data_IF_665901663536
#
_entry.id   IF_665901663536
#
_cell.length_a   1.000
_cell.length_b   1.000
_cell.length_c   1.000
_cell.angle_alpha   90.00
_cell.angle_beta   90.00
_cell.angle_gamma   90.00
#
_symmetry.space_group_name_H-M   'P 1'
#
loop_
_entity.id
_entity.type
_entity.pdbx_description
1 polymer ?
#
# COMPACT_ATOMS: atom_id res chain seq x y z
N UNK A 1 13.27 -18.14 -3.56
CA UNK A 1 12.31 -19.75 -3.93
C UNK A 1 12.48 -20.48 -2.52
N UNK A 2 11.90 -19.72 -1.26
CA UNK A 2 11.32 -20.74 -0.44
C UNK A 2 9.83 -21.05 -0.26
N UNK A 3 9.00 -20.30 -1.01
CA UNK A 3 7.54 -20.05 -1.07
C UNK A 3 7.01 -20.74 -1.55
N UNK A 4 7.26 -21.63 -2.96
CA UNK A 4 6.57 -22.36 -4.07
C UNK A 4 6.39 -23.45 -3.64
N UNK A 5 4.77 -23.37 -4.07
CA UNK A 5 3.60 -23.97 -3.16
C UNK A 5 3.85 -25.25 -2.17
N UNK A 6 3.18 -24.54 -0.53
CA UNK A 6 3.15 -25.00 0.55
C UNK A 6 2.79 -26.23 1.10
N UNK A 7 2.57 -27.41 1.37
CA UNK A 7 1.67 -28.90 1.58
C UNK A 7 1.10 -28.50 2.86
N UNK A 8 0.76 -28.86 3.63
CA UNK A 8 -0.56 -29.77 4.71
C UNK A 8 0.44 -29.81 6.20
N UNK A 9 2.08 -29.77 6.08
CA UNK A 9 2.48 -30.00 7.51
C UNK A 9 2.81 -28.90 8.17
N UNK A 10 3.25 -29.01 9.71
CA UNK A 10 2.98 -27.99 10.14
C UNK A 10 4.93 -27.28 10.11
N UNK A 11 5.28 -28.04 9.69
CA UNK A 11 6.29 -26.57 8.90
C UNK A 11 5.80 -25.55 7.66
N UNK A 12 4.89 -25.87 7.26
CA UNK A 12 3.94 -24.62 6.24
C UNK A 12 3.41 -23.87 6.34
N UNK A 13 2.97 -23.86 8.39
CA UNK A 13 2.03 -23.08 8.91
C UNK A 13 3.05 -21.71 9.10
N UNK A 14 4.15 -22.29 9.30
CA UNK A 14 5.45 -21.42 9.53
C UNK A 14 5.89 -20.44 8.96
N UNK A 15 5.87 -21.24 7.25
CA UNK A 15 6.50 -20.80 6.33
C UNK A 15 5.26 -20.26 5.54
N UNK A 16 4.24 -20.09 5.66
CA UNK A 16 2.84 -19.12 5.30
C UNK A 16 2.84 -17.87 6.45
N UNK A 17 2.93 -18.00 7.29
CA UNK A 17 2.78 -16.73 8.37
C UNK A 17 4.34 -16.11 8.26
N UNK A 18 4.99 -16.74 8.02
CA UNK A 18 6.52 -15.70 7.62
C UNK A 18 6.02 -14.96 6.25
N UNK A 19 5.86 -15.79 5.22
CA UNK A 19 5.55 -15.11 4.28
C UNK A 19 4.28 -14.15 3.84
N UNK A 20 3.17 -14.03 4.63
CA UNK A 20 2.30 -13.25 4.89
C UNK A 20 2.63 -11.87 5.91
N UNK A 21 3.45 -12.03 6.71
CA UNK A 21 3.97 -10.88 7.17
C UNK A 21 4.89 -10.29 6.63
N UNK A 22 6.14 -10.90 5.63
CA UNK A 22 6.74 -10.47 4.56
C UNK A 22 6.88 -9.78 3.54
N UNK A 23 5.13 -10.09 3.36
CA UNK A 23 4.26 -9.46 2.01
C UNK A 23 3.67 -8.44 2.27
N UNK A 24 3.10 -7.80 3.64
CA UNK A 24 3.10 -6.37 4.57
C UNK A 24 3.75 -5.85 4.66
N UNK A 25 4.67 -5.82 5.17
CA UNK A 25 6.01 -5.10 5.13
C UNK A 25 6.70 -4.46 4.11
N UNK A 26 6.88 -5.59 2.78
CA UNK A 26 7.40 -5.02 1.62
C UNK A 26 6.18 -4.14 0.88
N UNK A 27 4.99 -4.36 1.53
CA UNK A 27 3.59 -3.38 0.62
C UNK A 27 3.57 -1.88 1.43
N UNK A 28 4.25 -2.10 3.01
CA UNK A 28 3.86 -0.18 3.49
C UNK A 28 5.40 0.27 3.04
N UNK A 29 6.22 -0.36 3.23
CA UNK A 29 7.66 0.66 2.63
C UNK A 29 7.54 1.25 1.36
N UNK A 30 7.03 1.12 0.61
CA UNK A 30 7.39 1.92 -1.00
C UNK A 30 6.41 3.27 -0.64
N UNK A 31 4.81 3.18 -0.18
CA UNK A 31 4.26 4.31 0.02
C UNK A 31 4.84 5.41 1.36
N UNK A 32 5.28 4.91 2.19
CA UNK A 32 6.12 5.42 3.24
C UNK A 32 7.14 6.62 2.85
N UNK A 33 8.29 5.42 2.10
CA UNK A 33 9.10 6.34 0.78
C UNK A 33 8.70 7.23 0.23
N UNK A 34 7.68 7.24 -0.47
CA UNK A 34 6.82 7.76 -1.63
C UNK A 34 6.56 9.30 -0.95
N UNK A 35 5.78 9.04 -0.30
CA UNK A 35 5.45 10.91 0.57
C UNK A 35 6.41 11.66 1.67
N UNK A 36 7.75 11.04 2.03
CA UNK A 36 9.06 11.32 2.66
C UNK A 36 9.67 12.27 1.35
N UNK A 37 9.43 11.88 0.31
CA UNK A 37 10.24 12.06 -0.75
C UNK A 37 8.74 13.32 -1.72
N UNK A 38 7.49 13.31 -1.60
CA UNK A 38 6.62 14.22 -2.30
C UNK A 38 6.27 15.19 -1.45
N UNK A 39 6.67 15.18 0.22
CA UNK A 39 5.91 15.97 0.73
C UNK A 39 6.94 17.19 0.73
N UNK A 40 8.69 17.30 1.20
CA UNK A 40 8.97 18.57 1.29
C UNK A 40 8.95 18.96 -0.26
N UNK A 41 8.84 18.87 -1.15
CA UNK A 41 8.67 18.87 -2.76
C UNK A 41 7.36 20.30 -2.57
N UNK A 42 6.29 19.58 -2.17
CA UNK A 42 4.94 20.58 -1.92
C UNK A 42 4.91 20.89 -0.87
N UNK A 43 5.24 20.97 0.41
CA UNK A 43 5.49 22.29 1.22
C UNK A 43 5.91 23.33 1.12
N UNK A 44 7.05 23.31 -0.24
CA UNK A 44 8.30 24.37 -0.60
C UNK A 44 7.32 25.05 -1.65
N UNK A 45 6.14 24.30 -2.54
CA UNK A 45 5.35 24.83 -3.59
C UNK A 45 4.47 25.59 -3.00
N UNK A 46 3.44 25.10 -2.04
CA UNK A 46 2.60 25.47 -1.24
C UNK A 46 2.48 26.52 -0.52
N UNK A 47 3.79 26.61 0.00
CA UNK A 47 3.71 28.15 0.97
C UNK A 47 4.15 29.14 -0.04
N UNK A 48 4.38 28.86 -0.95
CA UNK A 48 5.02 29.66 -2.33
C UNK A 48 3.40 30.44 -2.96
N UNK A 49 2.26 29.50 -3.37
CA UNK A 49 1.40 29.86 -3.68
C UNK A 49 0.15 30.26 -3.12
N UNK A 50 0.71 29.77 -1.94
CA UNK A 50 -0.49 30.67 -0.51
C UNK A 50 -0.18 32.04 -0.41
N UNK A 51 1.20 32.34 -0.55
CA UNK A 51 1.85 33.98 -0.82
C UNK A 51 1.09 34.80 -1.34
N UNK A 52 0.75 34.32 -2.39
CA UNK A 52 0.10 34.47 -4.22
C UNK A 52 -1.52 34.84 -3.44
N UNK A 53 -2.04 34.40 -2.98
CA UNK A 53 -3.49 34.26 -2.59
C UNK A 53 -4.33 33.57 -3.55
N UNK A 54 -3.98 32.99 -4.75
CA UNK A 54 -4.64 32.24 -5.52
C UNK A 54 -5.10 30.93 -5.37
N UNK A 55 -4.42 30.48 -4.42
CA UNK A 55 -5.35 29.18 -3.95
C UNK A 55 -5.86 28.81 -2.79
N UNK A 56 -6.92 28.08 -2.07
CA UNK A 56 -7.12 27.77 -1.12
C UNK A 56 -6.28 26.32 -1.12
N UNK A 57 -5.62 26.54 0.00
CA UNK A 57 -4.80 24.88 0.68
C UNK A 57 -5.58 23.92 0.85
N UNK A 58 -7.21 23.55 1.35
CA UNK A 58 -7.55 22.68 0.87
C UNK A 58 -8.11 22.29 -0.30
N UNK A 59 -8.70 22.91 -1.66
CA UNK A 59 -9.12 22.49 -2.80
C UNK A 59 -7.35 21.90 -3.38
N UNK A 60 -6.17 22.15 -2.96
CA UNK A 60 -4.84 21.37 -3.59
C UNK A 60 -5.08 20.17 -2.85
N UNK A 61 -5.19 20.36 -2.11
CA UNK A 61 -5.22 18.85 -0.79
C UNK A 61 -6.11 17.83 -1.39
N UNK A 62 -7.50 18.28 -1.41
CA UNK A 62 -8.20 17.55 -2.29
C UNK A 62 -8.22 16.87 -3.68
N UNK A 63 -7.67 17.58 -4.85
CA UNK A 63 -7.31 17.27 -5.59
C UNK A 63 -6.44 16.34 -6.06
N UNK A 64 -5.22 16.63 -4.89
CA UNK A 64 -4.25 15.78 -4.69
C UNK A 64 -4.25 14.48 -4.08
N UNK A 65 -5.41 14.61 -3.27
CA UNK A 65 -6.06 13.21 -2.83
C UNK A 65 -6.10 12.46 -3.84
N UNK A 66 -6.98 13.01 -4.33
CA UNK A 66 -7.80 12.07 -5.33
C UNK A 66 -7.46 11.50 -6.76
N UNK A 67 -5.41 12.03 -6.66
CA UNK A 67 -5.18 11.73 -8.02
C UNK A 67 -4.15 10.55 -7.30
N UNK A 68 -3.84 10.41 -5.84
CA UNK A 68 -3.03 9.38 -5.56
C UNK A 68 -4.14 8.28 -5.01
N UNK A 69 -4.90 8.20 -4.33
CA UNK A 69 -6.41 7.17 -4.46
C UNK A 69 -5.70 6.55 -5.11
N UNK A 70 -6.26 6.73 -6.61
CA UNK A 70 -6.18 5.53 -7.61
C UNK A 70 -5.45 4.68 -7.98
N UNK A 71 -3.90 5.34 -7.92
CA UNK A 71 -2.57 5.41 -7.92
C UNK A 71 -2.42 3.62 -6.95
N UNK A 72 -2.96 4.51 -5.96
CA UNK A 72 -2.43 3.79 -4.49
C UNK A 72 -3.33 2.51 -4.21
N UNK A 73 -4.50 2.13 -4.86
CA UNK A 73 -5.58 0.95 -5.27
C UNK A 73 -4.89 0.17 -6.33
N UNK A 74 -4.52 0.83 -6.97
CA UNK A 74 -4.40 -0.33 -8.49
C UNK A 74 -2.84 -1.28 -8.27
N UNK A 75 -1.67 -0.50 -7.76
CA UNK A 75 -0.60 -0.87 -7.76
C UNK A 75 -0.38 -2.20 -5.96
N UNK A 76 -1.01 -2.10 -4.80
CA UNK A 76 -1.05 -3.06 -4.22
C UNK A 76 -2.00 -4.20 -4.59
N UNK A 77 -2.88 -4.00 -5.41
CA UNK A 77 -4.18 -5.33 -6.11
C UNK A 77 -3.55 -5.88 -7.17
N UNK A 78 -2.58 -5.26 -7.49
CA UNK A 78 -1.61 -6.36 -9.01
C UNK A 78 -0.77 -7.10 -8.03
N UNK A 79 0.04 -6.41 -6.89
CA UNK A 79 0.85 -7.03 -5.90
C UNK A 79 -0.01 -8.11 -5.48
N UNK A 80 -0.78 -8.03 -4.56
CA UNK A 80 -2.01 -8.98 -4.05
C UNK A 80 -1.96 -10.30 -4.88
N UNK A 81 -2.44 -9.62 -6.60
CA UNK A 81 -2.66 -10.78 -7.02
C UNK A 81 -1.84 -11.67 -7.66
N UNK A 82 -0.71 -11.59 -8.02
CA UNK A 82 0.93 -11.83 -8.75
C UNK A 82 0.85 -12.52 -7.16
N UNK A 83 1.59 -12.34 -6.05
CA UNK A 83 1.47 -12.79 -4.65
C UNK A 83 0.53 -13.83 -4.43
N UNK A 84 -0.65 -14.14 -4.63
CA UNK A 84 -1.70 -14.69 -4.09
C UNK A 84 -1.53 -16.21 -5.06
N UNK A 85 -1.05 -15.71 -6.54
CA UNK A 85 -0.83 -16.69 -7.45
C UNK A 85 0.37 -17.58 -6.80
N UNK A 86 1.45 -16.91 -6.58
CA UNK A 86 3.03 -17.55 -6.66
C UNK A 86 2.90 -18.36 -4.96
N UNK A 87 2.23 -18.08 -4.05
CA UNK A 87 2.38 -18.78 -2.64
C UNK A 87 1.16 -20.01 -2.95
N UNK A 88 0.00 -20.02 -4.06
CA UNK A 88 -0.70 -21.23 -3.50
C UNK A 88 -1.62 -21.28 -2.84
N UNK A 89 -2.10 -19.57 -2.59
CA UNK A 89 -3.13 -19.85 -1.57
C UNK A 89 -4.60 -20.81 -1.76
N UNK A 90 -5.17 -20.99 -0.67
CA UNK A 90 -6.19 -21.38 -0.76
C UNK A 90 -7.31 -21.02 -1.64
N UNK A 91 -7.91 -22.05 -2.94
CA UNK A 91 -8.70 -21.01 -3.92
C UNK A 91 -10.17 -20.74 -3.50
N UNK A 92 -10.15 -20.50 -2.03
CA UNK A 92 -11.68 -19.95 -1.88
C UNK A 92 -11.56 -18.41 -1.97
N UNK A 93 -12.29 -17.44 -3.13
CA UNK A 93 -12.70 -16.04 -3.29
C UNK A 93 -12.49 -15.39 -2.44
N UNK A 94 -13.47 -15.67 -1.40
CA UNK A 94 -14.04 -15.20 -0.18
C UNK A 94 -12.53 -14.95 0.82
N UNK A 95 -11.44 -15.24 0.61
CA UNK A 95 -10.06 -15.63 1.62
C UNK A 95 -8.81 -14.53 0.58
N UNK A 96 -9.18 -14.72 -0.72
CA UNK A 96 -8.72 -13.85 -1.35
C UNK A 96 -8.81 -12.30 -1.83
N UNK A 97 -10.74 -11.77 -1.48
CA UNK A 97 -10.79 -10.21 -1.18
C UNK A 97 -10.62 -9.65 -0.02
N UNK A 98 -10.96 -10.88 1.06
CA UNK A 98 -10.14 -10.24 2.71
C UNK A 98 -8.96 -9.93 2.74
N UNK A 99 -8.08 -10.63 1.72
CA UNK A 99 -6.51 -10.49 1.85
C UNK A 99 -6.12 -8.79 0.85
N UNK A 100 -7.14 -9.15 -0.47
CA UNK A 100 -6.54 -7.49 -1.14
C UNK A 100 -7.12 -6.26 0.01
N UNK A 101 -8.27 -6.63 0.68
CA UNK A 101 -8.75 -5.36 1.65
C UNK A 101 -7.91 -5.01 1.96
N UNK A 102 -7.37 -6.27 3.14
CA UNK A 102 -6.21 -6.11 4.22
C UNK A 102 -5.05 -5.07 4.06
N UNK A 103 -4.28 -5.54 2.83
CA UNK A 103 -3.38 -4.99 1.46
C UNK A 103 -3.83 -3.71 1.51
N UNK A 104 -5.04 -3.30 0.98
CA UNK A 104 -5.28 -2.36 0.49
C UNK A 104 -5.39 -1.19 2.15
N UNK A 105 -5.97 -1.42 2.98
CA UNK A 105 -6.20 -1.04 4.47
C UNK A 105 -4.61 -0.34 5.09
N UNK A 106 -3.70 -1.19 4.64
CA UNK A 106 -2.29 -1.11 5.26
C UNK A 106 -2.04 -0.21 4.51
N UNK A 107 -1.99 0.00 3.31
CA UNK A 107 -1.37 0.90 2.45
C UNK A 107 -2.42 2.28 2.80
N UNK A 108 -3.36 2.48 3.01
CA UNK A 108 -3.75 3.54 3.60
C UNK A 108 -3.07 4.12 4.91
N UNK A 109 -3.32 2.75 5.79
CA UNK A 109 -2.57 3.14 6.78
C UNK A 109 -0.83 3.64 6.77
N UNK A 110 -0.66 3.03 6.25
CA UNK A 110 1.35 3.43 5.51
C UNK A 110 1.16 5.12 5.51
N UNK A 111 0.23 5.31 4.38
CA UNK A 111 0.02 6.46 3.91
C UNK A 111 -0.45 7.81 4.81
N UNK A 112 -0.98 7.14 5.72
CA UNK A 112 -1.75 7.83 7.04
C UNK A 112 -0.47 8.65 7.71
N UNK A 113 0.23 7.56 8.37
CA UNK A 113 1.57 7.33 9.03
C UNK A 113 2.31 8.57 8.41
N UNK A 114 2.79 7.88 6.92
CA UNK A 114 3.80 9.10 6.24
C UNK A 114 3.58 10.56 6.22
N UNK A 115 2.06 11.03 6.17
CA UNK A 115 1.85 12.68 6.29
C UNK A 115 1.49 13.27 7.57
N UNK A 116 1.65 12.74 8.57
CA UNK A 116 1.53 13.30 10.04
C UNK A 116 3.08 13.30 10.49
#
# INVERSE_FOLDING_TARGET
MIFLQMGYDQVDIQARTGALFFTIILQSMPPLMGIVHTFPAEQAVASRETGNGMYSITAYFVSKSFSEIPLQLVFPTIYASLFYWITGLNPLFSRFLVFVLLNILVSICSTSCGIL
#
